data_IF_060208226179
#
_entry.id   IF_060208226179
#
_cell.length_a   1.000
_cell.length_b   1.000
_cell.length_c   1.000
_cell.angle_alpha   90.00
_cell.angle_beta   90.00
_cell.angle_gamma   90.00
#
_symmetry.space_group_name_H-M   'P 1'
#
loop_
_entity.id
_entity.type
_entity.pdbx_description
1 polymer ?
#
# COMPACT_ATOMS: atom_id res chain seq x y z
N UNK A 1 7.19 -21.24 -50.73
CA UNK A 1 5.84 -21.57 -50.15
C UNK A 1 6.09 -21.86 -48.69
N UNK A 2 7.53 -22.97 -48.33
CA UNK A 2 7.19 -23.16 -46.62
C UNK A 2 7.45 -21.98 -46.07
N UNK A 3 8.31 -20.93 -46.57
CA UNK A 3 7.91 -19.42 -45.17
C UNK A 3 6.86 -18.73 -44.85
N UNK A 4 5.72 -18.71 -45.97
CA UNK A 4 4.76 -18.61 -45.73
C UNK A 4 3.68 -19.89 -44.57
N UNK A 5 3.80 -21.14 -44.99
CA UNK A 5 3.14 -22.10 -44.42
C UNK A 5 3.11 -21.53 -42.82
N UNK A 6 4.53 -21.68 -42.70
CA UNK A 6 5.18 -21.13 -41.19
C UNK A 6 5.08 -20.02 -40.66
N UNK A 7 4.73 -19.14 -41.16
CA UNK A 7 4.34 -17.78 -40.61
C UNK A 7 2.72 -18.04 -39.67
N UNK A 8 1.98 -18.64 -41.24
CA UNK A 8 0.46 -18.46 -40.80
C UNK A 8 0.75 -19.67 -39.62
N UNK A 9 1.17 -20.68 -39.77
CA UNK A 9 1.61 -21.62 -38.49
C UNK A 9 1.70 -20.69 -36.88
N UNK A 10 2.71 -19.85 -37.47
CA UNK A 10 3.03 -19.30 -35.88
C UNK A 10 1.83 -18.51 -35.47
N UNK A 11 1.78 -17.50 -36.40
CA UNK A 11 0.22 -16.74 -36.33
C UNK A 11 -0.98 -17.43 -35.37
N UNK A 12 -1.28 -18.68 -35.49
CA UNK A 12 -2.14 -19.30 -35.20
C UNK A 12 -2.18 -19.90 -34.00
N UNK A 13 -0.47 -20.49 -33.73
CA UNK A 13 0.20 -20.88 -32.50
C UNK A 13 0.20 -19.40 -31.10
N UNK A 14 0.76 -18.62 -31.97
CA UNK A 14 0.11 -17.24 -31.16
C UNK A 14 -1.10 -16.75 -30.62
N UNK A 15 -2.16 -16.61 -31.68
CA UNK A 15 -3.87 -16.32 -31.30
C UNK A 15 -4.09 -17.41 -29.79
N UNK A 16 -3.92 -18.56 -30.67
CA UNK A 16 -3.86 -19.69 -29.80
C UNK A 16 -4.23 -19.56 -28.18
N UNK A 17 -2.22 -19.56 -27.90
CA UNK A 17 -1.63 -18.76 -26.76
C UNK A 17 -2.25 -17.43 -26.17
N UNK A 18 -2.44 -17.13 -26.85
CA UNK A 18 -3.37 -15.09 -26.40
C UNK A 18 -4.59 -16.00 -26.07
N UNK A 19 -5.03 -16.83 -26.49
CA UNK A 19 -6.64 -16.83 -26.26
C UNK A 19 -6.86 -17.70 -25.27
N UNK A 20 -5.60 -18.87 -24.67
CA UNK A 20 -5.98 -19.86 -24.13
C UNK A 20 -5.30 -19.60 -23.34
N UNK A 21 -4.28 -18.32 -22.51
CA UNK A 21 -3.40 -18.03 -21.73
C UNK A 21 -3.99 -16.94 -20.56
N UNK A 22 -3.92 -16.27 -21.77
CA UNK A 22 -3.73 -14.34 -21.32
C UNK A 22 -5.61 -14.05 -21.68
N UNK A 23 -5.99 -13.86 -22.36
CA UNK A 23 -7.50 -13.29 -22.81
C UNK A 23 -8.28 -14.36 -21.55
N UNK A 24 -8.13 -15.89 -21.42
CA UNK A 24 -9.06 -16.38 -20.52
C UNK A 24 -8.60 -16.03 -19.01
N UNK A 25 -7.51 -15.88 -18.56
CA UNK A 25 -7.05 -15.55 -17.43
C UNK A 25 -6.79 -13.72 -17.38
N UNK A 26 -7.72 -13.23 -17.79
CA UNK A 26 -7.36 -11.54 -17.99
C UNK A 26 -8.20 -11.26 -16.80
N UNK A 27 -8.92 -11.28 -16.45
CA UNK A 27 -9.85 -11.06 -15.49
C UNK A 27 -9.06 -11.61 -14.04
N UNK A 28 -8.57 -12.69 -14.02
CA UNK A 28 -7.27 -13.17 -12.93
C UNK A 28 -6.27 -11.92 -12.57
N UNK A 29 -5.79 -12.00 -13.89
CA UNK A 29 -4.62 -10.87 -13.96
C UNK A 29 -5.26 -9.74 -13.59
N UNK A 30 -5.89 -8.87 -13.46
CA UNK A 30 -7.09 -8.36 -14.03
C UNK A 30 -6.77 -7.83 -12.17
N UNK A 31 -7.37 -8.66 -11.71
CA UNK A 31 -7.72 -8.58 -10.08
C UNK A 31 -6.40 -8.96 -9.28
N UNK A 32 -5.69 -10.02 -9.87
CA UNK A 32 -4.06 -9.27 -8.72
C UNK A 32 -3.89 -8.71 -9.21
N UNK A 33 -3.47 -8.12 -10.18
CA UNK A 33 -2.88 -6.79 -10.13
C UNK A 33 -3.45 -5.50 -9.46
N UNK A 34 -4.94 -5.16 -9.06
CA UNK A 34 -5.54 -4.57 -8.88
C UNK A 34 -5.01 -4.60 -7.39
N UNK A 35 -4.96 -5.74 -7.04
CA UNK A 35 -5.07 -6.60 -5.24
C UNK A 35 -3.25 -6.00 -5.19
N UNK A 36 -2.51 -5.92 -5.48
CA UNK A 36 -1.01 -5.86 -5.75
C UNK A 36 -1.08 -4.13 -5.47
N UNK A 37 -1.58 -3.55 -6.29
CA UNK A 37 -1.54 -1.89 -6.01
C UNK A 37 -2.18 -1.89 -4.50
N UNK A 38 -3.49 -2.39 -4.43
CA UNK A 38 -3.84 -1.77 -3.13
C UNK A 38 -2.99 -2.13 -1.87
N UNK A 39 -2.09 -3.13 -2.22
CA UNK A 39 -1.13 -3.62 -1.07
C UNK A 39 -0.31 -2.14 -1.03
N UNK A 40 0.82 -2.05 -2.53
CA UNK A 40 1.46 -1.13 -2.40
C UNK A 40 0.93 0.23 -2.07
N UNK A 41 0.00 0.98 -2.19
CA UNK A 41 -0.80 1.57 -1.50
C UNK A 41 -0.88 1.81 0.15
N UNK A 42 -1.53 0.84 0.30
CA UNK A 42 -1.11 0.36 2.08
C UNK A 42 -0.32 0.45 2.40
N UNK A 43 1.35 0.33 2.09
CA UNK A 43 2.42 0.04 2.58
C UNK A 43 2.56 1.63 1.83
N UNK A 44 2.80 2.39 1.33
CA UNK A 44 3.31 3.66 1.43
C UNK A 44 2.38 4.81 2.43
N UNK A 45 1.43 4.00 2.15
CA UNK A 45 0.20 4.95 3.58
C UNK A 45 0.91 5.04 4.96
N UNK A 46 0.71 3.70 5.50
CA UNK A 46 2.06 3.03 6.57
C UNK A 46 3.59 4.13 6.72
N UNK A 47 4.31 3.96 5.48
CA UNK A 47 5.30 4.59 5.43
C UNK A 47 5.14 6.15 5.97
N UNK A 48 4.22 6.78 5.09
CA UNK A 48 4.08 8.11 5.24
C UNK A 48 3.85 8.82 6.61
N UNK A 49 2.87 7.91 7.20
CA UNK A 49 2.06 8.13 8.52
C UNK A 49 2.95 7.57 9.48
N UNK A 50 4.32 6.77 9.90
CA UNK A 50 4.72 6.75 10.70
C UNK A 50 6.06 7.79 10.40
N UNK A 51 6.76 7.79 9.38
CA UNK A 51 7.70 8.98 9.10
C UNK A 51 7.26 10.09 9.85
N UNK A 52 5.83 10.82 9.43
CA UNK A 52 5.68 12.04 10.02
C UNK A 52 5.68 12.00 11.69
N UNK A 53 5.60 10.56 12.38
CA UNK A 53 5.78 10.66 13.54
C UNK A 53 6.81 10.36 14.03
N UNK A 54 8.04 10.16 13.35
CA UNK A 54 9.10 9.63 13.74
C UNK A 54 9.70 10.85 14.35
N UNK A 55 10.12 10.50 15.86
CA UNK A 55 10.85 10.98 16.76
C UNK A 55 12.41 11.10 16.20
N UNK A 56 12.91 12.64 15.91
CA UNK A 56 14.11 13.07 15.41
C UNK A 56 14.65 13.85 14.02
N UNK A 57 13.24 13.36 13.37
CA UNK A 57 13.15 13.75 12.10
C UNK A 57 13.79 12.86 10.67
N UNK A 58 13.42 13.12 9.65
CA UNK A 58 14.30 11.94 8.32
C UNK A 58 15.08 12.00 8.20
N UNK A 59 16.15 12.52 9.56
CA UNK A 59 17.71 12.67 9.07
C UNK A 59 18.65 11.43 9.20
N UNK A 60 17.90 9.80 9.02
CA UNK A 60 18.91 9.56 8.99
C UNK A 60 19.07 8.73 7.54
N UNK A 61 20.31 7.74 7.83
CA UNK A 61 20.34 6.48 6.75
C UNK A 61 19.32 6.27 6.44
N UNK A 62 18.90 5.57 4.59
CA UNK A 62 17.99 5.05 4.38
C UNK A 62 17.73 4.09 5.05
N UNK A 63 18.81 2.84 5.36
CA UNK A 63 18.62 1.89 5.39
C UNK A 63 18.19 1.27 6.91
N UNK A 64 18.74 2.68 7.87
CA UNK A 64 18.05 2.74 9.45
C UNK A 64 16.49 3.06 9.26
N UNK A 65 16.32 3.67 8.52
CA UNK A 65 15.18 4.25 8.27
C UNK A 65 14.37 3.12 7.75
N UNK A 66 14.37 2.18 7.01
CA UNK A 66 13.44 1.28 6.14
C UNK A 66 13.55 -0.05 7.76
N UNK A 67 14.53 -0.15 8.37
CA UNK A 67 14.69 -1.03 9.31
C UNK A 67 13.57 -0.29 10.35
N UNK A 68 13.94 1.28 10.82
CA UNK A 68 12.97 1.30 11.97
C UNK A 68 11.42 1.28 11.79
N UNK A 69 11.25 2.00 10.50
CA UNK A 69 9.81 1.56 9.82
C UNK A 69 9.49 0.39 9.90
N UNK A 70 10.21 -0.27 9.44
CA UNK A 70 9.37 -1.89 9.89
C UNK A 70 9.35 -2.47 11.29
N UNK A 71 10.35 -2.45 11.80
CA UNK A 71 9.79 -3.01 13.47
C UNK A 71 8.68 -1.90 13.84
N UNK A 72 8.54 -0.85 13.68
CA UNK A 72 6.98 -0.13 14.39
C UNK A 72 5.92 -0.42 13.60
N UNK A 73 5.82 -0.94 12.52
CA UNK A 73 5.01 -1.28 11.88
C UNK A 73 4.16 -2.19 12.22
N UNK A 74 5.08 -3.49 12.04
CA UNK A 74 5.06 -4.44 12.09
C UNK A 74 4.57 -4.81 13.86
N UNK A 75 5.52 -4.02 14.56
CA UNK A 75 4.84 -4.07 16.25
C UNK A 75 3.53 -3.39 16.29
N UNK A 76 3.06 -2.39 15.85
CA UNK A 76 1.81 -1.79 15.60
C UNK A 76 0.59 -2.52 14.88
N UNK A 77 1.32 -3.57 13.85
CA UNK A 77 0.21 -4.06 13.34
C UNK A 77 -0.11 -5.32 14.26
N UNK A 78 0.56 -5.91 14.35
CA UNK A 78 0.51 -7.25 16.11
C UNK A 78 -0.24 -6.64 17.31
N UNK A 79 0.15 -5.28 17.68
CA UNK A 79 -0.95 -4.71 18.76
C UNK A 79 -2.18 -4.54 18.12
N UNK A 80 -2.94 -4.09 16.59
CA UNK A 80 -4.00 -4.17 16.57
C UNK A 80 -4.72 -5.25 16.07
N UNK A 81 -4.08 -5.83 14.90
CA UNK A 81 -4.78 -7.42 14.44
C UNK A 81 -4.58 -8.37 15.40
N UNK A 82 -3.67 -8.81 16.29
CA UNK A 82 -2.73 -9.79 16.70
C UNK A 82 -2.21 -10.96 16.15
N UNK A 83 -2.17 -9.95 15.10
CA UNK A 83 -1.22 -10.82 13.61
C UNK A 83 -0.27 -10.71 13.36
N UNK A 84 0.91 -11.42 13.52
CA UNK A 84 2.30 -11.52 12.57
C UNK A 84 2.06 -11.21 11.44
N UNK A 85 3.11 -9.99 10.96
CA UNK A 85 2.43 -9.60 9.52
C UNK A 85 3.91 -9.10 8.94
N UNK A 86 4.82 -9.56 8.13
CA UNK A 86 6.03 -9.64 7.52
C UNK A 86 5.71 -7.74 6.52
N UNK A 87 6.67 -6.82 7.10
CA UNK A 87 6.05 -5.38 6.60
C UNK A 87 7.81 -5.16 6.01
N UNK A 88 8.10 -5.17 4.70
CA UNK A 88 9.55 -4.46 3.81
C UNK A 88 9.40 -3.08 3.47
N UNK A 89 10.00 -2.28 4.59
CA UNK A 89 10.69 -0.75 4.92
C UNK A 89 10.85 -0.39 3.36
N UNK A 90 11.93 -1.20 3.14
CA UNK A 90 12.51 -0.59 1.55
C UNK A 90 11.62 -0.62 0.60
N UNK A 91 11.15 -1.62 0.71
CA UNK A 91 10.03 -1.95 -0.50
C UNK A 91 8.91 -0.29 -0.45
N UNK A 92 7.95 -0.47 1.10
CA UNK A 92 7.29 0.49 1.22
C UNK A 92 7.66 2.31 1.35
N UNK A 93 8.95 2.26 1.22
CA UNK A 93 9.70 3.73 0.87
C UNK A 93 9.98 4.17 -0.20
N UNK A 94 10.12 2.89 -1.48
CA UNK A 94 10.08 2.68 -2.76
C UNK A 94 9.06 2.87 -3.27
N UNK A 95 7.49 2.55 -2.63
CA UNK A 95 6.06 2.90 -3.13
C UNK A 95 6.27 4.27 -2.76
N UNK A 96 6.36 5.39 -1.43
CA UNK A 96 5.89 6.48 -1.21
C UNK A 96 7.14 7.66 -1.89
N UNK A 97 8.24 7.10 -2.29
CA UNK A 97 9.38 7.80 -3.29
C UNK A 97 8.77 8.10 -4.93
N UNK A 98 8.34 7.00 -5.31
CA UNK A 98 7.11 6.89 -6.47
C UNK A 98 6.17 7.25 -6.34
N UNK A 99 5.48 8.15 -5.53
CA UNK A 99 4.36 8.88 -5.25
C UNK A 99 4.57 10.38 -4.79
N UNK A 100 6.48 10.86 -4.51
CA UNK A 100 6.86 11.62 -4.61
C UNK A 100 6.47 13.21 -5.46
N UNK A 101 7.08 12.16 -7.15
CA UNK A 101 6.63 13.72 -7.78
C UNK A 101 5.34 14.22 -7.81
N UNK A 102 4.13 13.51 -7.27
CA UNK A 102 2.82 14.10 -7.52
C UNK A 102 2.86 14.93 -6.24
N UNK A 103 3.38 15.09 -5.37
CA UNK A 103 3.32 15.54 -3.48
C UNK A 103 3.78 17.69 -3.98
N UNK A 104 2.98 17.64 -4.68
CA UNK A 104 3.04 19.12 -4.93
C UNK A 104 2.10 19.54 -4.15
N UNK A 105 2.02 20.15 -2.80
CA UNK A 105 1.27 20.68 -2.06
C UNK A 105 0.09 20.05 -1.59
N UNK A 106 0.01 19.26 -1.01
CA UNK A 106 -0.99 18.90 0.06
C UNK A 106 -1.21 18.89 1.24
N UNK A 107 -1.90 19.30 2.24
CA UNK A 107 -3.56 19.92 1.31
C UNK A 107 -3.33 20.93 0.47
N UNK A 108 -4.12 21.09 -0.14
CA UNK A 108 -4.41 22.93 -0.95
C UNK A 108 -4.90 23.38 -0.04
N UNK A 109 -4.67 25.19 -0.35
CA UNK A 109 -5.62 25.86 0.57
C UNK A 109 -6.30 25.84 0.76
N UNK A 110 -7.55 25.58 1.67
CA UNK A 110 -9.17 25.19 1.80
C UNK A 110 -9.10 24.10 2.20
N UNK A 111 -8.50 23.10 2.39
CA UNK A 111 -8.88 21.45 2.59
C UNK A 111 -9.78 21.77 4.12
N UNK A 112 -10.83 21.09 4.22
CA UNK A 112 -11.47 21.35 5.89
C UNK A 112 -10.55 20.38 6.67
N UNK A 113 -10.16 21.19 7.95
CA UNK A 113 -9.46 20.40 8.95
C UNK A 113 -10.59 19.72 9.85
N UNK A 114 -10.42 18.13 9.27
CA UNK A 114 -10.88 17.12 10.78
C UNK A 114 -10.83 17.84 11.60
N UNK A 115 -11.83 18.54 12.70
CA UNK A 115 -11.38 18.98 13.92
C UNK A 115 -11.47 17.52 14.86
N UNK A 116 -10.48 17.59 15.40
CA UNK A 116 -10.58 16.22 16.38
C UNK A 116 -11.58 15.98 17.44
N UNK A 117 -11.70 14.70 16.85
CA UNK A 117 -13.24 14.13 17.62
C UNK A 117 -13.04 14.54 19.07
N UNK A 118 -13.90 15.75 20.12
CA UNK A 118 -14.14 15.58 20.79
C UNK A 118 -13.91 14.85 21.79
N UNK A 119 -12.57 14.68 22.79
CA UNK A 119 -12.39 14.23 23.90
C UNK A 119 -14.24 13.73 24.60
N UNK A 120 -14.79 12.50 24.09
CA UNK A 120 -15.47 11.82 25.10
C UNK A 120 -15.33 11.80 26.65
N UNK A 121 -15.84 12.92 27.44
CA UNK A 121 -15.23 13.07 28.98
C UNK A 121 -16.75 11.63 29.43
N UNK A 122 -16.32 10.80 30.23
CA UNK A 122 -17.04 9.61 30.72
C UNK A 122 -18.13 10.65 31.98
N UNK A 123 -19.20 9.99 32.12
CA UNK A 123 -19.99 11.11 32.85
C UNK A 123 -19.83 10.56 34.16
N UNK A 124 -19.75 11.53 35.20
CA UNK A 124 -19.50 11.00 36.17
C UNK A 124 -20.34 10.21 37.28
N UNK A 125 -19.79 9.57 38.13
CA UNK A 125 -20.48 8.41 38.61
C UNK A 125 -21.38 9.66 39.65
N UNK A 126 -22.57 8.78 39.76
CA UNK A 126 -24.04 8.89 40.88
C UNK A 126 -24.28 7.49 41.14
N UNK A 127 -23.64 7.47 42.54
CA UNK A 127 -24.12 6.25 43.54
C UNK A 127 -25.88 6.56 43.49
N UNK A 128 -26.92 5.51 43.97
CA UNK A 128 -27.90 5.51 43.58
C UNK A 128 -28.47 3.85 44.05
N UNK A 129 -28.01 3.00 45.10
CA UNK A 129 -28.76 2.50 46.22
C UNK A 129 -30.46 2.83 45.61
N UNK A 130 -30.56 1.29 44.97
CA UNK A 130 -31.79 0.56 46.15
C UNK A 130 -31.73 -0.80 45.47
#
# INVERSE_FOLDING_TARGET
MFGQQRSVQALELAHMLYYRSTSNNSELLSALALRAQDEHAKEALLAHSFLTRRPGGTGGPPEETSQWLQSEVESWLLAQSGCEVTFDGTRALGHLQALTPCTGVYPPPGFPKLDSLGTVTPPPGGAQRW
#
